data_IF_565747542828
#
_entry.id   IF_565747542828
#
_cell.length_a   1.000
_cell.length_b   1.000
_cell.length_c   1.000
_cell.angle_alpha   90.00
_cell.angle_beta   90.00
_cell.angle_gamma   90.00
#
_symmetry.space_group_name_H-M   'P 1'
#
loop_
_entity.id
_entity.type
_entity.pdbx_description
1 polymer ?
#
# COMPACT_ATOMS: atom_id res chain seq x y z
N UNK A 1 12.59 8.77 30.81
CA UNK A 1 11.79 9.05 30.08
C UNK A 1 10.94 8.21 29.72
N UNK A 2 9.79 7.40 29.70
CA UNK A 2 8.64 6.18 29.37
C UNK A 2 8.20 7.00 27.90
N UNK A 3 8.64 6.78 26.50
CA UNK A 3 7.46 6.98 26.00
C UNK A 3 6.45 5.97 25.72
N UNK A 4 5.11 6.31 25.99
CA UNK A 4 4.19 5.88 26.30
C UNK A 4 4.22 5.31 24.58
N UNK A 5 4.14 3.86 24.72
CA UNK A 5 4.39 3.00 23.96
C UNK A 5 2.94 2.88 23.24
N UNK A 6 2.58 3.46 22.48
CA UNK A 6 0.74 3.77 21.43
C UNK A 6 0.65 2.00 21.28
N UNK A 7 -0.45 0.70 22.16
CA UNK A 7 -0.63 -0.29 21.32
C UNK A 7 -0.85 -0.31 20.17
N UNK A 8 -1.24 0.58 19.71
CA UNK A 8 -1.59 0.72 17.69
C UNK A 8 -1.65 -0.63 17.50
N UNK A 9 -2.28 -1.50 17.08
CA UNK A 9 -2.33 -2.57 16.50
C UNK A 9 -2.27 -2.69 15.11
N UNK A 10 -3.58 -1.79 14.82
CA UNK A 10 -4.32 -1.38 13.40
C UNK A 10 -3.64 -0.05 12.83
N UNK A 11 -3.31 0.29 11.93
CA UNK A 11 -2.98 1.90 11.02
C UNK A 11 -3.40 1.21 9.65
N UNK A 12 -4.47 2.51 9.58
CA UNK A 12 -5.02 2.47 8.27
C UNK A 12 -4.27 4.08 7.51
N UNK A 13 -3.80 4.57 6.95
CA UNK A 13 -3.13 5.51 5.94
C UNK A 13 -4.06 5.57 4.70
N UNK A 14 -4.32 6.70 4.43
CA UNK A 14 -4.95 6.89 2.96
C UNK A 14 -3.93 8.42 2.91
N UNK A 15 -3.35 8.15 1.79
CA UNK A 15 -2.71 8.95 1.14
C UNK A 15 -1.81 9.41 0.13
N UNK A 16 -1.66 10.61 -1.18
CA UNK A 16 -1.59 10.09 -2.35
C UNK A 16 -0.33 9.64 -2.49
N UNK A 17 0.57 10.56 -1.62
CA UNK A 17 1.67 9.78 -1.82
C UNK A 17 2.74 9.47 -0.34
N UNK A 18 2.92 8.23 -0.53
CA UNK A 18 3.89 8.04 0.56
C UNK A 18 5.47 7.44 0.76
N UNK A 19 6.41 8.04 1.20
CA UNK A 19 7.60 8.14 0.95
C UNK A 19 8.64 7.15 2.33
N UNK A 20 9.46 6.48 2.11
CA UNK A 20 9.96 5.57 2.40
C UNK A 20 9.86 5.69 3.71
N UNK A 21 10.52 7.22 4.05
CA UNK A 21 11.25 7.63 5.50
C UNK A 21 9.64 7.84 6.73
N UNK A 22 8.48 8.18 5.64
CA UNK A 22 7.57 8.12 6.46
C UNK A 22 7.19 6.85 7.36
N UNK A 23 7.31 5.56 6.13
CA UNK A 23 7.16 4.08 6.50
C UNK A 23 8.07 3.81 7.93
N UNK A 24 9.32 3.95 7.78
CA UNK A 24 10.06 3.54 8.75
C UNK A 24 9.43 4.41 9.83
N UNK A 25 9.36 5.80 9.45
CA UNK A 25 9.08 7.07 11.18
C UNK A 25 7.48 5.84 11.86
N UNK A 26 6.51 5.21 10.88
CA UNK A 26 5.24 4.39 11.77
C UNK A 26 6.11 3.33 12.12
N UNK A 27 6.60 2.74 11.62
CA UNK A 27 7.45 1.05 12.09
C UNK A 27 7.85 1.67 13.39
N UNK A 28 9.05 3.15 13.48
CA UNK A 28 9.60 2.92 14.82
C UNK A 28 8.54 3.43 15.80
N UNK A 29 7.53 4.20 15.38
CA UNK A 29 6.35 5.04 16.45
C UNK A 29 5.72 3.46 16.94
N UNK A 30 5.06 2.53 16.13
CA UNK A 30 4.50 1.97 16.34
C UNK A 30 5.11 0.36 15.63
N UNK A 31 6.41 -0.39 17.22
CA UNK A 31 6.67 -1.21 16.86
C UNK A 31 5.91 -2.47 17.18
N UNK A 32 4.65 -2.66 17.24
CA UNK A 32 3.71 -3.59 17.61
C UNK A 32 2.13 -3.88 16.43
N UNK A 33 2.47 -2.72 15.62
CA UNK A 33 1.88 -2.80 14.31
C UNK A 33 1.64 -4.17 13.41
N UNK A 34 0.46 -5.20 13.55
CA UNK A 34 -0.17 -6.03 13.04
C UNK A 34 -0.80 -5.63 12.02
N UNK A 35 -1.54 -4.66 11.69
CA UNK A 35 -2.58 -4.28 10.15
C UNK A 35 -1.94 -3.10 9.47
N UNK A 36 -1.63 -3.20 8.81
CA UNK A 36 -0.97 -1.82 7.63
C UNK A 36 -1.61 -1.70 6.67
N UNK A 37 -2.37 -0.80 5.99
CA UNK A 37 -3.15 -0.07 4.98
C UNK A 37 -2.42 0.79 4.27
N UNK A 38 -1.97 1.06 3.29
CA UNK A 38 -1.57 1.91 2.67
C UNK A 38 -2.48 1.82 0.62
N UNK A 39 -2.91 3.23 1.05
CA UNK A 39 -3.98 3.13 -0.16
C UNK A 39 -3.34 4.03 -1.08
N UNK A 40 -3.33 3.84 -2.58
CA UNK A 40 -2.48 4.42 -3.50
C UNK A 40 -3.32 4.43 -4.52
N UNK A 41 -4.04 5.19 -5.47
CA UNK A 41 -4.45 4.76 -7.15
C UNK A 41 -3.62 3.96 -7.78
N UNK A 42 -4.12 3.22 -8.39
CA UNK A 42 -3.07 2.32 -9.50
C UNK A 42 -3.01 2.76 -10.66
N UNK A 43 -1.92 2.60 -11.03
CA UNK A 43 -1.47 2.74 -12.05
C UNK A 43 -1.04 1.63 -13.26
N UNK A 44 -1.90 1.65 -14.32
CA UNK A 44 -1.45 0.57 -15.42
C UNK A 44 -0.19 0.99 -16.09
N UNK A 45 0.76 1.66 -16.17
CA UNK A 45 1.94 1.65 -16.66
C UNK A 45 2.42 2.98 -15.64
N UNK A 46 3.31 2.16 -14.58
CA UNK A 46 4.57 3.35 -13.49
C UNK A 46 5.37 3.80 -14.42
N UNK A 47 5.79 4.62 -14.49
CA UNK A 47 6.64 5.31 -15.39
C UNK A 47 8.05 4.55 -14.74
N UNK A 48 8.06 4.21 -13.52
CA UNK A 48 9.54 3.88 -12.57
C UNK A 48 8.94 3.05 -11.52
N UNK A 49 9.59 1.69 -11.29
CA UNK A 49 9.25 0.85 -10.51
C UNK A 49 10.15 1.33 -9.69
N UNK A 50 9.41 0.91 -8.04
CA UNK A 50 10.45 1.07 -7.07
C UNK A 50 9.85 0.36 -5.64
N UNK A 51 11.24 -0.07 -4.73
CA UNK A 51 10.81 -1.08 -3.86
C UNK A 51 11.20 -0.30 -2.44
N UNK A 52 11.27 1.09 -2.39
CA UNK A 52 12.10 1.66 -1.81
C UNK A 52 10.29 1.29 -0.19
N UNK A 53 9.89 1.59 -1.04
CA UNK A 53 8.70 1.33 0.24
C UNK A 53 8.48 -0.08 1.31
N UNK A 54 8.57 -1.06 0.22
CA UNK A 54 8.74 -2.62 0.57
C UNK A 54 9.60 -3.01 1.40
N UNK A 55 10.55 -2.03 1.16
CA UNK A 55 12.21 -2.39 2.03
C UNK A 55 11.98 -1.48 3.28
N UNK A 56 11.04 -0.29 3.38
CA UNK A 56 10.61 -0.02 4.60
C UNK A 56 10.16 -0.63 5.44
N UNK A 57 9.15 -1.14 4.81
CA UNK A 57 8.19 -1.85 5.86
C UNK A 57 9.06 -3.22 6.00
N UNK A 58 9.42 -4.21 5.34
CA UNK A 58 9.88 -5.19 5.62
C UNK A 58 11.47 -4.96 7.08
N UNK A 59 11.85 -3.72 7.22
CA UNK A 59 13.18 -3.69 7.71
C UNK A 59 12.06 -3.35 9.08
N UNK A 60 11.30 -2.53 8.86
CA UNK A 60 10.42 -1.18 10.34
C UNK A 60 9.17 -2.17 10.72
N UNK A 61 8.48 -3.15 10.35
CA UNK A 61 7.28 -3.69 10.32
C UNK A 61 7.40 -5.19 11.17
N UNK A 62 8.33 -5.57 11.46
CA UNK A 62 8.65 -7.42 11.38
C UNK A 62 7.40 -8.19 12.11
N UNK A 63 6.26 -7.29 12.91
CA UNK A 63 5.40 -7.88 13.62
C UNK A 63 4.10 -7.74 12.74
N UNK A 64 4.27 -7.59 11.27
CA UNK A 64 3.04 -7.38 10.70
C UNK A 64 2.11 -8.45 10.17
N UNK A 65 1.00 -8.46 10.16
CA UNK A 65 -0.03 -9.57 10.22
C UNK A 65 -0.96 -9.25 8.33
N UNK A 66 -1.66 -8.04 8.45
CA UNK A 66 -1.99 -8.03 7.44
C UNK A 66 -1.26 -6.92 6.78
N UNK A 67 -1.71 -6.96 5.31
CA UNK A 67 -0.42 -5.80 4.66
C UNK A 67 -1.60 -5.89 3.38
N UNK A 68 -2.40 -4.54 3.35
CA UNK A 68 -3.08 -4.20 1.88
C UNK A 68 -1.99 -2.92 1.75
N UNK A 69 -1.55 -3.15 0.42
CA UNK A 69 -1.04 -2.18 -0.52
C UNK A 69 -2.20 -1.92 -2.19
N UNK A 70 -1.95 -0.30 -2.10
CA UNK A 70 -2.86 -0.52 -3.81
C UNK A 70 -1.97 0.65 -4.17
N UNK A 71 -1.40 0.42 -5.78
CA UNK A 71 -0.84 1.48 -6.27
C UNK A 71 0.52 0.69 -7.11
N UNK A 72 0.39 0.74 -8.10
CA UNK A 72 1.80 0.23 -8.75
C UNK A 72 3.59 1.04 -8.94
N UNK A 73 4.03 0.38 -7.76
CA UNK A 73 5.93 0.63 -8.02
C UNK A 73 5.63 -0.60 -8.10
N UNK A 74 5.93 -1.42 -6.83
CA UNK A 74 6.58 -2.74 -6.88
C UNK A 74 6.67 -4.22 -7.40
N UNK A 75 8.02 -4.61 -7.57
CA UNK A 75 8.81 -5.57 -8.26
C UNK A 75 8.88 -6.80 -7.16
N UNK A 76 9.08 -7.88 -8.17
CA UNK A 76 9.31 -8.59 -7.32
C UNK A 76 10.16 -9.03 -6.07
N UNK A 77 11.14 -8.48 -6.35
CA UNK A 77 12.45 -8.18 -5.43
C UNK A 77 11.53 -7.15 -4.35
N UNK A 78 11.07 -6.29 -3.81
CA UNK A 78 10.08 -5.76 -2.71
C UNK A 78 9.26 -6.47 -2.06
N UNK A 79 8.58 -7.16 -2.88
CA UNK A 79 7.60 -8.55 -2.45
C UNK A 79 8.36 -9.39 -1.91
N UNK A 80 9.48 -9.93 -2.58
CA UNK A 80 10.09 -10.86 -1.54
C UNK A 80 11.06 -10.52 -0.53
N UNK A 81 11.25 -8.87 -0.20
CA UNK A 81 11.33 -8.28 0.56
C UNK A 81 10.77 -8.47 2.15
N UNK A 82 9.05 -7.46 1.55
CA UNK A 82 8.32 -8.08 2.16
C UNK A 82 8.19 -9.37 3.18
N UNK A 83 8.02 -10.38 2.55
CA UNK A 83 7.80 -11.68 2.83
C UNK A 83 8.86 -12.11 3.53
N UNK A 84 10.49 -11.77 3.45
CA UNK A 84 11.53 -12.35 4.51
C UNK A 84 11.25 -11.19 5.47
N UNK A 85 11.17 -10.00 5.30
CA UNK A 85 11.07 -9.43 6.60
C UNK A 85 9.74 -8.85 7.79
N UNK A 86 8.67 -9.67 7.13
CA UNK A 86 7.26 -9.80 7.96
C UNK A 86 7.20 -11.51 7.86
N UNK A 87 7.35 -12.03 8.66
CA UNK A 87 7.22 -13.29 9.40
C UNK A 87 6.28 -14.13 9.68
N UNK A 88 5.40 -12.81 10.14
CA UNK A 88 3.96 -13.12 10.94
C UNK A 88 2.70 -12.51 9.66
N UNK A 89 3.36 -12.63 8.66
CA UNK A 89 2.15 -12.17 7.52
C UNK A 89 1.18 -13.30 7.15
N UNK A 90 -0.18 -12.80 7.41
CA UNK A 90 -0.99 -13.79 6.93
C UNK A 90 -1.78 -13.35 5.90
N UNK A 91 -2.09 -11.83 5.60
CA UNK A 91 -2.96 -11.57 4.44
C UNK A 91 -2.02 -10.88 3.72
N UNK A 92 -2.37 -10.58 2.91
CA UNK A 92 -1.99 -9.68 1.46
C UNK A 92 -2.56 -9.49 0.73
N UNK A 93 -2.81 -7.89 0.22
CA UNK A 93 -3.85 -7.32 -0.92
C UNK A 93 -2.70 -7.25 -1.80
N UNK A 94 -2.34 -7.45 -3.32
CA UNK A 94 -1.51 -6.88 -3.99
C UNK A 94 -2.15 -6.47 -5.27
N UNK A 95 -3.46 -6.34 -5.31
CA UNK A 95 -4.88 -5.72 -6.18
C UNK A 95 -4.12 -4.67 -6.87
N UNK A 96 -4.38 -4.56 -8.38
CA UNK A 96 -3.60 -3.15 -8.89
C UNK A 96 -1.95 -3.66 -9.10
N UNK A 97 -1.45 -4.24 -8.58
CA UNK A 97 0.50 -4.76 -9.10
C UNK A 97 0.63 -5.21 -10.02
N UNK A 98 0.56 -4.43 -11.52
CA UNK A 98 0.75 -5.65 -12.23
C UNK A 98 1.68 -5.82 -12.89
N UNK A 99 3.07 -5.07 -12.39
CA UNK A 99 4.04 -5.52 -12.26
C UNK A 99 4.79 -6.65 -12.05
N UNK A 100 3.76 -7.26 -10.87
CA UNK A 100 4.18 -8.18 -10.07
C UNK A 100 4.03 -9.78 -10.54
N UNK A 101 5.36 -10.40 -11.28
CA UNK A 101 4.98 -11.57 -11.93
C UNK A 101 5.31 -12.71 -10.85
N UNK A 102 3.44 -13.38 -10.10
CA UNK A 102 3.67 -13.31 -9.12
C UNK A 102 3.32 -15.74 -9.83
N UNK A 103 4.48 -15.64 -10.01
CA UNK A 103 5.42 -17.15 -11.16
C UNK A 103 6.13 -17.83 -9.89
N UNK A 104 6.63 -19.12 -10.22
CA UNK A 104 7.55 -20.16 -9.65
C UNK A 104 7.66 -20.17 -7.92
N UNK A 105 8.64 -19.98 -7.38
CA UNK A 105 9.00 -19.90 -6.17
C UNK A 105 8.28 -18.63 -5.21
N UNK A 106 7.94 -17.74 -5.70
CA UNK A 106 7.46 -16.50 -5.38
C UNK A 106 6.38 -16.75 -5.25
N UNK A 107 5.41 -17.50 -6.32
CA UNK A 107 4.00 -17.62 -5.84
C UNK A 107 3.66 -18.84 -4.69
N UNK A 108 4.55 -19.67 -4.87
CA UNK A 108 4.70 -20.96 -3.88
C UNK A 108 4.59 -19.99 -2.46
N UNK A 109 5.78 -19.28 -2.15
CA UNK A 109 6.40 -18.80 -0.98
C UNK A 109 5.21 -18.10 -0.55
N UNK A 110 3.69 -16.97 -1.06
CA UNK A 110 2.99 -16.46 -0.68
C UNK A 110 1.64 -17.61 -0.33
N UNK A 111 1.61 -18.81 -1.06
CA UNK A 111 0.62 -19.71 -0.69
C UNK A 111 0.74 -20.85 0.65
N UNK A 112 1.94 -20.92 1.01
CA UNK A 112 3.02 -21.47 1.58
C UNK A 112 2.87 -20.54 3.25
N UNK A 113 2.88 -19.61 3.16
CA UNK A 113 2.71 -19.00 4.43
C UNK A 113 1.10 -17.82 4.30
N UNK A 114 0.88 -17.41 3.79
CA UNK A 114 -0.20 -16.40 4.02
C UNK A 114 -1.55 -17.07 3.68
N UNK A 115 -2.40 -17.25 4.91
CA UNK A 115 -3.93 -17.49 4.68
C UNK A 115 -4.62 -16.75 3.91
N UNK A 116 -4.16 -15.26 3.47
CA UNK A 116 -5.31 -15.15 2.55
C UNK A 116 -4.20 -14.13 1.34
N UNK A 117 -4.53 -13.98 0.27
CA UNK A 117 -3.83 -13.33 -0.92
C UNK A 117 -5.05 -13.17 -1.71
N UNK A 118 -4.48 -11.63 -2.29
CA UNK A 118 -5.52 -11.19 -3.26
C UNK A 118 -4.78 -10.65 -4.38
N UNK A 119 -4.59 -11.29 -5.81
CA UNK A 119 -3.46 -11.09 -6.75
C UNK A 119 -4.01 -10.02 -7.55
N UNK A 120 -3.03 -9.65 -8.15
CA UNK A 120 -3.33 -7.95 -8.99
C UNK A 120 -4.61 -8.02 -10.06
N UNK A 121 -4.99 -9.14 -10.16
CA UNK A 121 -6.39 -9.31 -10.94
C UNK A 121 -7.66 -10.01 -10.43
N UNK A 122 -7.50 -9.24 -9.10
CA UNK A 122 -8.75 -10.10 -8.34
C UNK A 122 -9.54 -8.97 -8.56
N UNK A 123 -10.89 -9.28 -8.72
CA UNK A 123 -12.05 -7.68 -8.29
C UNK A 123 -11.82 -6.90 -7.10
N UNK A 124 -12.14 -5.71 -7.79
CA UNK A 124 -12.19 -4.94 -6.63
C UNK A 124 -13.43 -4.23 -5.97
N UNK A 125 -14.52 -4.86 -6.41
CA UNK A 125 -15.57 -4.60 -5.92
C UNK A 125 -16.14 -4.38 -4.60
N UNK A 126 -15.06 -5.20 -3.66
CA UNK A 126 -15.19 -4.77 -2.33
C UNK A 126 -14.24 -3.82 -1.66
N UNK A 127 -13.58 -3.01 -2.58
CA UNK A 127 -12.67 -2.40 -2.04
C UNK A 127 -13.43 -0.79 -1.34
N UNK A 128 -13.74 -0.23 -0.61
CA UNK A 128 -13.86 0.94 -0.80
C UNK A 128 -13.40 2.32 -0.61
N UNK A 129 -12.28 2.26 -1.39
CA UNK A 129 -11.51 3.23 -1.78
C UNK A 129 -12.02 3.33 -3.63
N UNK A 130 -11.62 4.90 -3.94
CA UNK A 130 -11.49 4.87 -5.55
C UNK A 130 -10.50 4.03 -5.81
N UNK A 131 -10.87 3.34 -6.31
CA UNK A 131 -10.52 2.10 -7.41
C UNK A 131 -9.95 2.44 -8.69
N UNK A 132 -10.14 3.56 -9.43
CA UNK A 132 -10.27 4.30 -10.72
C UNK A 132 -8.53 3.90 -11.04
N UNK A 133 -8.08 2.94 -12.13
CA UNK A 133 -7.22 2.73 -12.29
C UNK A 133 -6.89 3.71 -13.61
N UNK A 134 -6.02 4.71 -13.71
CA UNK A 134 -5.75 6.21 -13.92
C UNK A 134 -5.20 5.85 -16.04
N UNK A 135 -5.67 5.50 -16.72
CA UNK A 135 -5.23 5.54 -17.89
C UNK A 135 -4.49 6.45 -18.35
N UNK A 136 -3.15 6.34 -18.98
CA UNK A 136 -2.61 6.98 -19.93
C UNK A 136 -1.71 8.46 -19.43
N UNK A 137 -0.97 8.40 -19.26
CA UNK A 137 -0.22 9.78 -18.59
C UNK A 137 1.25 9.71 -19.72
N UNK A 138 1.58 9.05 -20.67
CA UNK A 138 3.10 9.07 -21.30
C UNK A 138 3.74 9.48 -21.45
N UNK A 139 3.57 11.64 -21.18
CA UNK A 139 4.85 12.01 -21.11
C UNK A 139 4.44 13.41 -20.44
N UNK A 140 3.34 13.09 -19.03
CA UNK A 140 3.42 14.25 -17.76
C UNK A 140 4.81 13.82 -16.58
N UNK A 141 5.25 14.88 -16.37
CA UNK A 141 6.17 15.40 -15.14
C UNK A 141 6.21 14.91 -14.07
N UNK A 142 6.58 14.55 -13.16
CA UNK A 142 6.13 14.14 -11.66
C UNK A 142 5.54 15.54 -11.02
N UNK A 143 5.94 16.94 -11.64
CA UNK A 143 5.12 17.66 -11.03
C UNK A 143 3.82 18.07 -11.64
N UNK A 144 3.83 17.68 -12.67
CA UNK A 144 2.49 17.85 -13.94
C UNK A 144 1.22 17.07 -13.09
N UNK A 145 1.55 15.63 -13.05
CA UNK A 145 0.96 14.61 -12.23
C UNK A 145 0.22 14.64 -11.28
N UNK A 146 1.70 15.16 -10.53
CA UNK A 146 0.72 15.69 -9.00
C UNK A 146 -0.32 16.63 -9.15
N UNK A 147 -0.27 17.73 -10.01
CA UNK A 147 -0.86 18.96 -9.83
C UNK A 147 -2.33 17.92 -10.50
N UNK A 148 -2.47 17.49 -11.85
CA UNK A 148 -3.92 17.29 -11.98
C UNK A 148 -4.21 16.30 -11.19
N UNK A 149 -3.18 15.81 -10.32
CA UNK A 149 -3.91 14.90 -9.06
C UNK A 149 -4.83 15.37 -8.15
N UNK A 150 -3.72 16.51 -7.73
CA UNK A 150 -4.09 17.59 -6.62
C UNK A 150 -5.38 18.20 -7.26
N UNK A 151 -5.78 18.76 -8.23
CA UNK A 151 -7.00 19.00 -8.70
C UNK A 151 -7.82 18.09 -9.44
N UNK A 152 -8.01 16.73 -9.32
CA UNK A 152 -8.89 16.05 -9.63
C UNK A 152 -9.05 14.59 -9.11
N UNK A 153 -8.50 14.90 -7.69
CA UNK A 153 -7.96 13.38 -7.12
C UNK A 153 -7.89 13.13 -5.07
N UNK A 154 -9.14 13.52 -4.44
CA UNK A 154 -9.77 13.05 -3.42
C UNK A 154 -10.78 13.10 -3.25
N UNK A 155 -11.79 11.76 -3.51
CA UNK A 155 -12.87 11.76 -2.73
C UNK A 155 -12.64 11.18 -1.36
N UNK A 156 -11.58 10.92 -0.71
CA UNK A 156 -11.70 10.19 0.74
C UNK A 156 -11.72 11.51 1.85
N UNK A 157 -12.65 12.28 1.15
CA UNK A 157 -13.05 12.87 2.33
C UNK A 157 -14.83 13.75 2.17
N UNK A 158 -15.38 13.09 1.24
CA UNK A 158 -16.52 13.34 0.82
C UNK A 158 -17.73 12.31 1.43
N UNK A 159 -17.51 11.65 2.44
CA UNK A 159 -18.32 11.62 3.25
C UNK A 159 -18.52 11.67 4.93
N UNK A 160 -18.39 13.31 5.12
CA UNK A 160 -18.68 13.75 6.30
C UNK A 160 -19.65 14.93 6.50
N UNK A 161 -21.16 14.63 6.49
CA UNK A 161 -22.37 15.63 6.44
C UNK A 161 -22.61 16.12 4.93
N UNK A 162 -23.50 16.05 5.09
CA UNK A 162 -25.15 17.05 4.70
C UNK A 162 -25.32 17.57 6.24
N UNK A 163 -25.66 19.03 6.25
CA UNK A 163 -26.38 19.56 6.99
C UNK A 163 -26.73 20.73 6.97
N UNK A 164 -28.20 20.96 6.34
CA UNK A 164 -28.49 21.99 5.77
C UNK A 164 -28.60 23.39 7.57
N UNK A 165 -28.24 24.29 6.97
CA UNK A 165 -28.49 25.61 8.68
C UNK A 165 -28.27 26.42 7.52
N UNK A 166 -30.12 27.56 7.30
CA UNK A 166 -30.55 28.52 7.25
C UNK A 166 -29.11 29.94 6.59
#
# INVERSE_FOLDING_TARGET
>A
MAEKAVLLVELEICHRSFSADMIKNVGKSCPRLKSFRLNRRGYKWPHKESDDEALAIAQNMPQLRRLHLFGNKLTNVGLRAILDGCLHLESLDLRQFFNVNLEGDLMKSCRDRLIKIRLPNDSTDDYEFDDAIVEGFYDLSESEHNEYIYNNGCSCLLEDQDDEFD
#
